data_IF_803078671598
#
_entry.id   IF_803078671598
#
_cell.length_a   1.000
_cell.length_b   1.000
_cell.length_c   1.000
_cell.angle_alpha   90.00
_cell.angle_beta   90.00
_cell.angle_gamma   90.00
#
_symmetry.space_group_name_H-M   'P 1'
#
loop_
_entity.id
_entity.type
_entity.pdbx_description
1 polymer ?
#
# COMPACT_ATOMS: atom_id res chain seq x y z
N UNK A 1 8.56 1.54 8.88
CA UNK A 1 8.46 2.40 8.18
C UNK A 1 8.38 2.01 6.51
N UNK A 2 6.79 1.92 5.87
CA UNK A 2 6.27 1.12 4.72
C UNK A 2 6.56 2.05 4.05
N UNK A 3 7.59 2.33 2.54
CA UNK A 3 7.12 2.74 1.23
C UNK A 3 6.03 2.31 0.46
N UNK A 4 4.83 3.25 0.27
CA UNK A 4 4.03 2.35 -0.97
C UNK A 4 4.85 3.45 -2.00
N UNK A 5 5.42 2.95 -3.19
CA UNK A 5 6.24 3.65 -4.27
C UNK A 5 5.41 3.09 -6.03
N UNK A 6 4.46 2.31 -5.10
CA UNK A 6 3.17 2.40 -6.57
C UNK A 6 1.87 1.79 -6.44
N UNK A 7 1.40 3.14 -5.98
CA UNK A 7 0.33 2.72 -6.39
C UNK A 7 -0.38 2.69 -7.75
N UNK A 8 -1.01 1.70 -8.34
CA UNK A 8 -1.25 1.70 -9.63
C UNK A 8 -2.87 2.18 -9.20
N UNK A 9 -2.63 3.59 -9.90
CA UNK A 9 -4.11 3.80 -10.30
C UNK A 9 -4.91 2.94 -10.70
N UNK A 10 -6.01 2.31 -10.78
CA UNK A 10 -7.14 1.96 -11.32
C UNK A 10 -7.50 3.04 -11.93
N UNK A 11 -7.08 2.04 -13.74
CA UNK A 11 -7.97 3.18 -14.77
C UNK A 11 -9.64 2.66 -13.79
N UNK A 12 -10.20 4.49 -14.49
CA UNK A 12 -11.46 4.61 -14.38
C UNK A 12 -12.55 3.78 -14.34
N UNK A 13 -12.46 2.70 -14.07
CA UNK A 13 -13.88 1.28 -14.19
C UNK A 13 -15.05 2.10 -13.98
N UNK A 14 -15.99 1.81 -15.08
CA UNK A 14 -17.48 2.29 -14.85
C UNK A 14 -17.79 1.95 -13.43
N UNK A 15 -18.40 2.69 -12.77
CA UNK A 15 -18.50 2.63 -11.22
C UNK A 15 -19.35 1.38 -11.04
N UNK A 16 -20.13 0.63 -12.01
CA UNK A 16 -20.91 -0.77 -11.53
C UNK A 16 -19.46 -1.64 -11.43
N UNK A 17 -19.18 -1.60 -12.67
CA UNK A 17 -18.03 -3.16 -12.33
C UNK A 17 -17.02 -2.52 -10.92
N UNK A 18 -16.99 -1.49 -10.61
CA UNK A 18 -15.93 -1.29 -9.68
C UNK A 18 -16.79 -1.72 -7.91
N UNK A 19 -18.42 -1.52 -7.85
CA UNK A 19 -18.99 -1.78 -6.92
C UNK A 19 -18.87 -3.78 -6.89
N UNK A 20 -19.20 -4.29 -8.30
CA UNK A 20 -19.32 -5.43 -7.84
C UNK A 20 -17.73 -6.12 -7.23
N UNK A 21 -16.48 -5.51 -7.81
CA UNK A 21 -15.15 -6.20 -7.19
C UNK A 21 -14.89 -5.33 -5.93
N UNK A 22 -15.54 -4.70 -5.46
CA UNK A 22 -15.27 -4.03 -4.27
C UNK A 22 -16.49 -5.07 -3.31
N UNK A 23 -17.27 -5.20 -3.87
CA UNK A 23 -18.10 -6.65 -3.18
C UNK A 23 -17.31 -8.14 -3.07
N UNK A 24 -16.73 -8.13 -3.56
CA UNK A 24 -15.90 -9.54 -3.81
C UNK A 24 -14.47 -9.88 -3.33
N UNK A 25 -13.81 -8.94 -3.77
CA UNK A 25 -12.68 -8.42 -3.11
C UNK A 25 -12.51 -8.54 -1.85
N UNK A 26 -13.51 -7.47 -1.39
CA UNK A 26 -13.70 -7.27 0.37
C UNK A 26 -14.11 -7.86 0.99
N UNK A 27 -14.11 -9.59 0.67
CA UNK A 27 -14.61 -10.82 1.20
C UNK A 27 -13.28 -11.75 1.60
N UNK A 28 -12.20 -11.37 0.72
CA UNK A 28 -10.85 -12.40 0.44
C UNK A 28 -10.68 -12.35 2.39
N UNK A 29 -10.59 -13.46 2.69
CA UNK A 29 -9.65 -14.28 3.83
C UNK A 29 -8.44 -14.93 3.49
N UNK A 30 -7.74 -14.93 4.65
CA UNK A 30 -6.33 -15.90 4.50
C UNK A 30 -6.84 -17.34 4.34
N UNK A 31 -5.95 -17.74 3.61
CA UNK A 31 -6.31 -19.24 2.60
C UNK A 31 -6.93 -19.45 1.10
N UNK A 32 -7.60 -17.92 0.77
CA UNK A 32 -7.98 -17.98 0.16
C UNK A 32 -7.30 -18.13 -1.60
N UNK A 33 -7.79 -18.28 -2.83
CA UNK A 33 -7.00 -17.77 -3.69
C UNK A 33 -7.36 -16.68 -4.87
N UNK A 34 -6.64 -15.89 -5.46
CA UNK A 34 -7.20 -14.72 -5.85
C UNK A 34 -6.09 -14.83 -7.39
N UNK A 35 -6.70 -14.96 -8.55
CA UNK A 35 -5.94 -14.97 -9.85
C UNK A 35 -6.02 -13.82 -10.24
N UNK A 36 -4.74 -13.23 -10.73
CA UNK A 36 -4.55 -11.82 -11.33
C UNK A 36 -3.33 -12.20 -12.23
N UNK A 37 -3.35 -11.49 -13.60
CA UNK A 37 -2.40 -11.58 -14.64
C UNK A 37 -1.75 -13.02 -15.18
N UNK A 38 -2.61 -13.85 -14.57
CA UNK A 38 -2.28 -15.21 -15.21
C UNK A 38 -1.51 -15.94 -14.13
N UNK A 39 -1.49 -15.37 -12.99
CA UNK A 39 -0.84 -15.84 -11.81
C UNK A 39 -1.91 -15.99 -10.57
N UNK A 40 -1.97 -17.17 -10.07
CA UNK A 40 -2.80 -18.04 -8.69
C UNK A 40 -2.08 -17.12 -7.18
N UNK A 41 -2.60 -16.69 -6.35
CA UNK A 41 -1.80 -16.15 -5.02
C UNK A 41 -2.96 -16.56 -4.35
N UNK A 42 -1.84 -16.36 -2.81
CA UNK A 42 -2.82 -17.32 -2.06
C UNK A 42 -2.40 -16.04 -0.95
N UNK A 43 -3.83 -15.72 -0.63
CA UNK A 43 -3.83 -14.96 0.24
C UNK A 43 -3.06 -15.33 2.22
N UNK A 44 -2.04 -14.91 2.63
CA UNK A 44 -1.51 -14.85 3.45
C UNK A 44 -1.69 -14.50 4.95
N UNK A 45 -2.31 -13.39 4.50
CA UNK A 45 -2.96 -12.37 5.63
C UNK A 45 -3.37 -11.16 5.70
N UNK A 46 -4.39 -10.95 5.86
CA UNK A 46 -5.56 -9.58 6.38
C UNK A 46 -4.93 -8.27 7.10
N UNK A 47 -4.38 -7.41 6.68
CA UNK A 47 -3.84 -6.24 7.91
C UNK A 47 -4.65 -4.88 7.72
N UNK A 48 -4.94 -4.55 8.37
CA UNK A 48 -5.49 -3.02 8.51
C UNK A 48 -4.75 -1.91 8.82
N UNK A 49 -4.25 -0.42 8.00
CA UNK A 49 -4.31 0.79 8.17
C UNK A 49 -5.30 1.70 8.82
N UNK A 50 -5.08 1.88 10.00
CA UNK A 50 -6.03 3.14 10.54
C UNK A 50 -5.29 4.58 10.34
N UNK A 51 -5.83 5.32 9.57
CA UNK A 51 -5.43 6.47 9.67
C UNK A 51 -5.74 8.05 10.19
N UNK A 52 -4.67 8.45 11.23
CA UNK A 52 -5.17 9.63 11.85
C UNK A 52 -6.09 10.74 11.34
N UNK A 53 -6.30 11.26 10.10
CA UNK A 53 -7.14 12.14 9.58
C UNK A 53 -8.71 11.46 9.11
N UNK A 54 -8.81 10.25 9.60
CA UNK A 54 -9.58 9.10 9.02
C UNK A 54 -9.64 8.31 7.84
N UNK A 55 -10.19 7.18 7.52
CA UNK A 55 -10.23 6.72 6.52
C UNK A 55 -9.31 4.95 7.58
N UNK A 56 -9.59 4.24 6.55
CA UNK A 56 -9.62 2.96 6.47
C UNK A 56 -8.39 1.81 5.76
N UNK A 57 -7.71 1.60 5.49
CA UNK A 57 -6.71 0.38 4.41
C UNK A 57 -7.34 -0.65 4.67
N UNK A 58 -7.56 -1.45 4.00
CA UNK A 58 -7.57 -2.88 4.41
C UNK A 58 -6.59 -3.39 3.23
N UNK A 59 -5.35 -4.33 4.34
CA UNK A 59 -4.28 -4.68 3.11
C UNK A 59 -4.68 -6.71 2.79
N UNK A 60 -4.21 -6.98 1.91
CA UNK A 60 -4.53 -8.16 1.59
C UNK A 60 -3.12 -8.76 1.11
N UNK A 61 -2.13 -9.68 2.02
CA UNK A 61 -1.01 -10.09 1.83
C UNK A 61 -1.01 -11.15 0.42
N UNK A 62 -0.29 -11.20 -0.55
CA UNK A 62 -0.75 -12.22 -1.58
C UNK A 62 0.52 -12.68 -2.11
N UNK A 63 1.04 -14.36 -1.84
CA UNK A 63 1.92 -14.68 -2.20
C UNK A 63 1.45 -15.58 -3.66
N UNK A 64 2.46 -15.50 -4.40
CA UNK A 64 2.99 -16.57 -5.74
C UNK A 64 4.22 -17.23 -5.84
N UNK A 65 4.83 -17.63 -5.52
CA UNK A 65 6.16 -18.57 -5.60
C UNK A 65 6.51 -17.38 -4.62
N UNK A 66 8.10 -16.95 -5.33
CA UNK A 66 8.71 -16.07 -4.62
C UNK A 66 8.26 -14.81 -4.13
N UNK A 67 7.11 -14.42 -5.54
CA UNK A 67 6.45 -12.90 -5.37
C UNK A 67 5.71 -12.40 -4.21
N UNK A 68 5.60 -11.65 -3.63
CA UNK A 68 4.55 -11.32 -2.95
C UNK A 68 4.17 -10.01 -2.88
N UNK A 69 2.74 -9.50 -3.02
CA UNK A 69 2.44 -8.67 -3.79
C UNK A 69 1.46 -8.23 -2.78
N UNK A 70 0.65 -6.83 -2.51
CA UNK A 70 -0.37 -6.50 -1.56
C UNK A 70 -1.80 -5.59 -2.60
N UNK A 71 -2.91 -6.21 -1.95
CA UNK A 71 -3.77 -5.55 -2.41
C UNK A 71 -4.59 -4.54 -1.24
N UNK A 72 -4.70 -3.59 -1.70
CA UNK A 72 -4.63 -2.43 -0.34
C UNK A 72 -6.47 -1.95 -1.40
N UNK A 73 -7.44 -2.13 -0.17
CA UNK A 73 -8.43 -1.05 -0.44
C UNK A 73 -8.63 -0.13 0.87
N UNK A 74 -8.67 1.49 0.32
CA UNK A 74 -8.69 2.26 1.30
C UNK A 74 -10.01 2.92 0.81
N UNK A 75 -11.04 3.39 2.13
CA UNK A 75 -12.39 4.09 1.92
C UNK A 75 -11.89 5.33 3.13
N UNK A 76 -12.22 6.36 3.20
CA UNK A 76 -12.45 7.81 3.14
C UNK A 76 -13.69 8.45 2.72
N UNK A 77 -14.18 8.61 4.02
CA UNK A 77 -15.60 9.69 3.16
C UNK A 77 -16.28 9.30 2.44
N UNK A 78 -16.77 7.62 1.93
CA UNK A 78 -17.36 7.23 1.30
C UNK A 78 -17.01 6.73 -0.09
N UNK A 79 -15.59 7.45 -0.59
CA UNK A 79 -14.70 7.38 -1.23
C UNK A 79 -14.31 5.74 -1.24
N UNK A 80 -14.10 5.40 -2.32
CA UNK A 80 -13.05 3.67 -1.97
C UNK A 80 -12.51 3.73 -3.09
N UNK A 81 -10.83 3.32 -3.18
CA UNK A 81 -9.84 3.53 -4.09
C UNK A 81 -9.24 1.70 -4.11
N UNK A 82 -8.82 1.01 -4.62
CA UNK A 82 -8.43 0.12 -4.59
C UNK A 82 -6.80 -0.14 -5.48
N UNK A 83 -6.01 -0.48 -4.77
CA UNK A 83 -4.57 -0.52 -5.00
C UNK A 83 -3.85 -2.19 -4.95
N UNK A 84 -2.69 -2.21 -6.34
CA UNK A 84 -1.71 -3.59 -6.31
C UNK A 84 -0.50 -3.28 -5.81
N UNK A 85 0.40 -3.39 -5.38
CA UNK A 85 1.67 -3.12 -4.87
C UNK A 85 2.60 -3.78 -4.29
N UNK A 86 4.02 -3.13 -4.60
CA UNK A 86 4.90 -4.19 -3.54
C UNK A 86 5.78 -3.30 -2.24
N UNK A 87 6.29 -4.09 -1.48
CA UNK A 87 6.68 -3.44 -0.57
C UNK A 87 8.27 -3.76 -0.62
N UNK A 88 9.01 -2.27 -0.65
CA UNK A 88 10.42 -2.50 -0.82
C UNK A 88 11.30 -1.97 -0.09
N UNK A 89 12.46 -2.55 0.80
CA UNK A 89 13.43 -2.09 1.34
C UNK A 89 13.64 -0.72 1.00
N UNK A 90 13.74 0.44 1.99
CA UNK A 90 14.45 2.03 1.66
C UNK A 90 15.05 1.84 1.21
N UNK A 91 16.20 1.07 1.66
CA UNK A 91 17.52 1.20 0.68
C UNK A 91 17.58 0.42 -1.07
N UNK A 92 16.83 0.14 -1.16
CA UNK A 92 16.69 -0.08 -2.73
C UNK A 92 16.34 1.29 -3.65
N UNK A 93 16.19 2.54 -2.59
CA UNK A 93 16.08 3.94 -3.36
C UNK A 93 17.55 4.36 -3.41
N UNK A 94 17.81 5.33 -4.37
CA UNK A 94 18.97 5.74 -4.58
C UNK A 94 19.91 6.95 -3.36
N UNK A 95 20.97 6.65 -3.18
CA UNK A 95 21.38 7.51 -2.10
C UNK A 95 20.99 6.64 -0.25
N UNK A 96 21.47 7.41 0.46
CA UNK A 96 21.17 7.28 1.70
C UNK A 96 19.96 7.58 2.31
N UNK A 97 18.72 7.60 1.73
CA UNK A 97 17.53 8.08 2.01
C UNK A 97 17.49 7.81 3.73
N UNK A 98 17.38 6.60 4.17
CA UNK A 98 16.98 6.42 5.61
C UNK A 98 18.11 7.67 6.48
N UNK A 99 19.33 7.34 6.36
CA UNK A 99 19.86 8.08 6.62
C UNK A 99 20.04 9.65 6.91
N UNK A 100 19.20 10.55 5.65
CA UNK A 100 19.17 11.61 5.39
C UNK A 100 17.48 11.74 6.18
N UNK A 101 17.19 10.44 6.35
CA UNK A 101 15.60 11.03 7.10
C UNK A 101 15.82 11.27 8.58
N UNK A 102 16.95 10.81 9.37
CA UNK A 102 17.06 10.46 10.51
C UNK A 102 17.61 12.01 11.10
N UNK A 103 18.92 12.40 9.67
CA UNK A 103 19.56 13.33 10.48
C UNK A 103 18.11 14.99 10.05
N UNK A 104 17.59 14.71 9.07
CA UNK A 104 16.92 15.96 8.49
C UNK A 104 15.44 15.69 9.80
N UNK A 105 15.02 14.60 10.26
CA UNK A 105 13.85 14.26 10.97
C UNK A 105 12.31 14.88 9.83
N UNK A 106 13.09 14.62 8.65
CA UNK A 106 12.10 14.90 7.32
C UNK A 106 12.64 14.28 6.25
N UNK A 107 11.83 13.48 5.15
CA UNK A 107 12.17 13.21 3.83
C UNK A 107 12.39 14.38 3.27
N UNK A 108 13.39 13.89 1.88
CA UNK A 108 13.76 14.38 0.68
C UNK A 108 12.23 14.99 -0.20
N UNK A 109 12.36 15.77 -0.61
CA UNK A 109 11.60 16.12 -1.37
C UNK A 109 11.36 15.22 -2.54
N UNK A 110 12.28 14.84 -2.94
CA UNK A 110 12.41 14.39 -4.46
C UNK A 110 13.25 12.47 -4.06
N UNK A 111 12.95 11.74 -4.25
CA UNK A 111 13.48 10.22 -4.37
C UNK A 111 13.35 9.41 -5.77
N UNK A 112 14.33 8.77 -6.12
CA UNK A 112 14.86 8.34 -7.21
C UNK A 112 14.84 6.51 -6.79
N UNK A 113 14.06 5.76 -8.07
CA UNK A 113 14.16 4.58 -7.86
C UNK A 113 13.99 4.16 -9.35
N UNK A 114 15.46 3.24 -9.75
CA UNK A 114 15.52 2.11 -10.65
C UNK A 114 15.51 3.61 -12.00
N UNK A 115 15.93 4.32 -11.54
CA UNK A 115 16.33 5.48 -12.85
C UNK A 115 15.09 6.74 -12.73
N UNK A 116 14.25 6.50 -12.25
CA UNK A 116 12.96 7.66 -12.06
C UNK A 116 13.06 8.06 -10.92
N UNK A 117 12.78 9.54 -10.80
CA UNK A 117 12.54 10.31 -10.00
C UNK A 117 11.19 10.22 -9.48
N UNK A 118 10.82 10.61 -8.43
CA UNK A 118 9.37 10.64 -7.82
C UNK A 118 9.55 11.84 -7.00
N UNK A 119 8.50 12.60 -7.02
CA UNK A 119 8.53 13.90 -6.44
C UNK A 119 7.51 13.78 -4.92
N UNK A 120 7.79 14.25 -3.59
CA UNK A 120 6.94 14.01 -2.44
C UNK A 120 5.45 14.85 -3.18
N UNK A 121 4.64 14.14 -2.47
CA UNK A 121 3.51 14.66 -2.45
C UNK A 121 2.69 14.91 -1.24
N UNK A 122 2.54 14.24 -0.20
CA UNK A 122 1.65 14.09 1.23
C UNK A 122 2.28 13.39 2.01
N UNK A 123 2.29 13.79 2.99
CA UNK A 123 2.27 12.56 4.16
C UNK A 123 1.22 12.66 5.20
N UNK A 124 1.46 11.13 5.87
CA UNK A 124 -0.09 11.18 6.54
C UNK A 124 0.51 10.06 8.04
N UNK A 125 -0.44 10.25 8.82
CA UNK A 125 0.20 9.32 10.03
C UNK A 125 -0.98 8.25 10.87
N UNK A 126 -0.95 7.42 11.34
CA UNK A 126 -1.50 6.33 11.51
C UNK A 126 -0.88 5.21 11.79
N UNK A 127 -1.76 3.96 12.06
CA UNK A 127 -1.67 2.90 13.26
C UNK A 127 -1.64 1.73 12.20
N UNK A 128 -1.32 0.44 12.13
CA UNK A 128 -1.00 -0.54 11.37
C UNK A 128 -1.10 -1.50 12.57
N UNK A 129 -2.52 -2.59 12.03
CA UNK A 129 -2.55 -3.41 12.57
C UNK A 129 -2.58 -5.02 12.35
N UNK A 130 -1.93 -5.84 12.12
CA UNK A 130 -1.52 -7.04 11.38
C UNK A 130 -2.70 -8.11 12.38
N UNK A 131 -3.22 -8.75 10.68
CA UNK A 131 -4.32 -9.73 11.14
C UNK A 131 -4.03 -10.48 12.12
N UNK A 132 -5.41 -10.58 13.60
CA UNK A 132 -5.42 -11.24 14.79
C UNK A 132 -4.33 -10.45 16.07
N UNK A 133 -4.03 -8.94 15.82
CA UNK A 133 -3.43 -8.08 16.29
C UNK A 133 -4.14 -7.02 17.04
N UNK A 134 -4.38 -7.09 18.32
CA UNK A 134 -4.93 -5.58 18.77
C UNK A 134 -4.30 -4.39 18.59
N UNK A 135 -2.90 -4.77 19.17
CA UNK A 135 -2.04 -3.88 19.09
C UNK A 135 -1.55 -3.08 17.75
N UNK A 136 -1.41 -1.66 18.04
CA UNK A 136 -1.35 -1.02 16.59
C UNK A 136 -0.18 -0.76 16.44
N UNK A 137 0.78 -0.78 15.33
CA UNK A 137 1.87 -0.10 15.42
C UNK A 137 2.06 1.18 14.99
N UNK A 138 2.38 2.56 15.24
CA UNK A 138 2.04 3.82 15.01
C UNK A 138 3.25 4.12 13.85
N UNK A 139 3.02 4.38 12.67
CA UNK A 139 4.21 5.34 11.68
C UNK A 139 3.33 6.64 10.92
N UNK A 140 4.52 7.13 9.78
CA UNK A 140 4.46 8.01 9.63
C UNK A 140 4.90 7.28 7.95
N UNK A 141 3.72 7.74 7.09
CA UNK A 141 3.85 7.73 5.66
C UNK A 141 3.91 8.83 4.65
N UNK A 142 5.19 8.69 3.95
CA UNK A 142 5.07 9.67 2.51
C UNK A 142 4.83 9.65 1.62
N UNK A 143 4.19 9.64 0.68
CA UNK A 143 3.45 9.63 -1.00
C UNK A 143 4.56 10.47 -1.54
N UNK A 144 4.86 9.79 -2.67
CA UNK A 144 5.61 10.32 -3.81
C UNK A 144 5.03 10.20 -5.42
N UNK A 145 5.39 10.82 -6.02
CA UNK A 145 4.54 10.68 -7.02
C UNK A 145 5.55 10.82 -8.28
N UNK A 146 5.61 9.83 -9.72
CA UNK A 146 5.95 10.26 -10.73
C UNK A 146 5.09 10.75 -11.81
N UNK A 147 5.80 12.11 -12.10
CA UNK A 147 5.43 12.48 -13.13
C UNK A 147 5.19 11.76 -14.52
#
# INVERSE_FOLDING_TARGET
MVFNFFKKKKAELQKEEFRIEDLVLSKLKTGFLVDYDMKTYNVIGCNRYQWHEGGVTDEWELKAGDETWFLERSQEDGDVEWSFCRKLPISELEGDIAGEIVRNEDPPEKVVFQGQQFEFEEDDIGEYFREGSTEGLSFVSWDYEHE
#
